data_IF_940582874679
#
_entry.id   IF_940582874679
#
_cell.length_a   1.000
_cell.length_b   1.000
_cell.length_c   1.000
_cell.angle_alpha   90.00
_cell.angle_beta   90.00
_cell.angle_gamma   90.00
#
_symmetry.space_group_name_H-M   'P 1'
#
loop_
_entity.id
_entity.type
_entity.pdbx_description
1 polymer ?
#
# COMPACT_ATOMS: atom_id res chain seq x y z
N UNK A 1 -42.76 15.96 15.69
CA UNK A 1 -42.00 16.97 14.10
C UNK A 1 -40.70 16.21 14.15
N UNK A 2 -40.05 15.43 13.63
CA UNK A 2 -38.86 15.22 13.08
C UNK A 2 -38.10 15.99 11.99
N UNK A 3 -36.82 16.04 13.02
CA UNK A 3 -36.09 17.28 12.12
C UNK A 3 -35.52 16.29 11.33
N UNK A 4 -35.51 16.37 9.98
CA UNK A 4 -34.82 15.99 8.92
C UNK A 4 -33.63 16.57 9.10
N UNK A 5 -32.46 15.89 9.36
CA UNK A 5 -31.09 15.83 9.92
C UNK A 5 -30.45 15.51 8.31
N UNK A 6 -30.55 17.02 7.90
CA UNK A 6 -29.76 16.50 6.34
C UNK A 6 -27.83 16.52 6.60
N UNK A 7 -27.41 15.07 6.38
CA UNK A 7 -25.81 15.39 6.30
C UNK A 7 -25.87 16.21 5.49
N UNK A 8 -24.99 17.05 5.51
CA UNK A 8 -23.90 18.25 5.08
C UNK A 8 -23.04 17.68 4.25
N UNK A 9 -23.19 17.05 3.02
CA UNK A 9 -21.50 16.28 2.61
C UNK A 9 -20.83 17.89 2.46
N UNK A 10 -20.14 17.59 3.51
CA UNK A 10 -18.77 18.50 3.65
C UNK A 10 -17.51 18.26 2.39
N UNK A 11 -18.14 18.43 0.91
CA UNK A 11 -17.12 18.47 0.12
C UNK A 11 -15.99 19.56 0.27
N UNK A 12 -15.12 19.53 0.49
CA UNK A 12 -13.80 20.44 0.77
C UNK A 12 -14.03 21.15 -0.69
N UNK A 13 -14.25 22.37 -1.05
CA UNK A 13 -14.38 22.88 -2.65
C UNK A 13 -12.39 23.54 -2.04
N UNK A 14 -11.43 22.69 -2.19
CA UNK A 14 -9.99 23.01 -2.85
C UNK A 14 -9.70 24.11 -4.21
N UNK A 15 -9.33 24.92 -4.09
CA UNK A 15 -8.87 25.89 -5.36
C UNK A 15 -7.72 25.47 -5.55
N UNK A 16 -7.12 25.78 -6.65
CA UNK A 16 -6.05 25.40 -7.33
C UNK A 16 -4.89 26.66 -6.56
N UNK A 17 -5.70 27.66 -5.80
CA UNK A 17 -5.17 28.72 -5.19
C UNK A 17 -4.68 28.09 -3.70
N UNK A 18 -5.95 27.38 -3.21
CA UNK A 18 -5.62 27.00 -1.96
C UNK A 18 -4.37 26.12 -2.11
N UNK A 19 -4.11 25.23 -2.72
CA UNK A 19 -3.14 23.80 -2.80
C UNK A 19 -1.86 24.66 -3.36
N UNK A 20 -1.84 26.00 -4.44
CA UNK A 20 -0.71 26.88 -4.48
C UNK A 20 0.24 27.84 -2.94
N UNK A 21 -0.92 28.08 -2.54
CA UNK A 21 -0.63 29.08 -1.00
C UNK A 21 -0.14 27.76 0.01
N UNK A 22 -0.77 26.18 -0.25
CA UNK A 22 -0.30 25.95 1.02
C UNK A 22 1.46 24.72 0.84
N UNK A 23 1.06 24.92 -0.31
CA UNK A 23 2.68 23.91 -0.40
C UNK A 23 3.60 24.73 -1.35
N UNK A 24 3.32 26.18 -1.90
CA UNK A 24 4.16 26.95 -2.10
C UNK A 24 4.65 26.31 -3.34
N UNK A 25 6.51 26.27 -3.43
CA UNK A 25 6.95 25.67 -4.42
C UNK A 25 7.30 24.13 -4.45
N UNK A 26 6.27 23.28 -3.83
CA UNK A 26 5.57 22.17 -4.17
C UNK A 26 4.77 21.86 -4.95
N UNK A 27 4.19 23.40 -5.16
CA UNK A 27 3.11 23.04 -6.14
C UNK A 27 3.11 22.66 -7.69
N UNK A 28 2.26 21.55 -8.08
CA UNK A 28 2.48 21.05 -9.67
C UNK A 28 1.07 21.03 -9.59
N UNK A 29 0.52 21.09 -10.81
CA UNK A 29 -0.67 20.50 -11.30
C UNK A 29 -1.13 19.05 -10.99
N UNK A 30 -0.17 18.28 -11.30
CA UNK A 30 -0.21 16.78 -11.08
C UNK A 30 -0.59 16.95 -9.46
N UNK A 31 -0.45 17.19 -8.57
CA UNK A 31 -0.44 17.77 -7.12
C UNK A 31 -2.06 17.98 -6.92
N UNK A 32 -2.62 19.29 -7.63
CA UNK A 32 -3.72 19.36 -7.44
C UNK A 32 -4.75 18.39 -7.88
N UNK A 33 -4.39 17.67 -9.14
CA UNK A 33 -5.54 16.93 -9.55
C UNK A 33 -5.01 15.65 -8.58
N UNK A 34 -4.21 15.32 -8.03
CA UNK A 34 -4.23 13.85 -6.89
C UNK A 34 -5.06 14.13 -5.63
N UNK A 35 -5.36 15.53 -5.29
CA UNK A 35 -6.06 16.45 -4.24
C UNK A 35 -7.43 16.50 -4.18
N UNK A 36 -7.75 16.88 -5.71
CA UNK A 36 -8.84 16.32 -6.20
C UNK A 36 -9.55 15.03 -6.11
N UNK A 37 -8.66 14.40 -7.02
CA UNK A 37 -9.15 12.54 -6.94
C UNK A 37 -9.28 11.77 -5.18
N UNK A 38 -8.17 12.29 -4.21
CA UNK A 38 -8.48 11.76 -3.21
C UNK A 38 -9.81 12.50 -2.35
N UNK A 39 -9.93 13.05 -2.89
CA UNK A 39 -10.67 14.20 -1.59
C UNK A 39 -10.72 14.56 -0.54
N UNK A 40 -9.36 15.12 -0.43
CA UNK A 40 -8.56 15.10 1.06
C UNK A 40 -8.18 16.14 1.72
N UNK A 41 -8.10 16.73 2.99
CA UNK A 41 -8.26 18.24 3.20
C UNK A 41 -6.82 17.78 2.68
N UNK A 42 -6.25 19.38 2.77
CA UNK A 42 -4.50 19.57 2.21
C UNK A 42 -3.67 19.46 3.34
N UNK A 43 -3.95 19.17 4.57
CA UNK A 43 -3.19 18.74 5.52
C UNK A 43 -2.93 17.21 5.72
N UNK A 44 -4.24 16.49 4.87
CA UNK A 44 -3.66 14.85 4.98
C UNK A 44 -3.01 14.41 3.73
N UNK A 45 -2.57 15.65 3.10
CA UNK A 45 -1.37 15.06 1.79
C UNK A 45 0.18 16.31 2.81
N UNK A 46 1.27 15.38 2.44
CA UNK A 46 2.45 15.66 3.15
C UNK A 46 3.44 15.49 1.53
N UNK A 47 4.31 15.77 1.37
CA UNK A 47 5.56 16.16 0.69
C UNK A 47 6.49 15.79 0.90
N UNK A 48 7.06 14.35 0.49
CA UNK A 48 8.06 13.65 1.24
C UNK A 48 9.47 13.40 -0.10
N UNK A 49 10.63 14.08 -0.25
CA UNK A 49 11.63 13.39 -1.56
C UNK A 49 10.87 14.40 -3.04
N UNK A 50 9.78 15.34 -2.72
CA UNK A 50 9.04 15.70 -3.64
C UNK A 50 8.06 14.77 -4.35
N UNK A 51 7.81 13.70 -3.38
CA UNK A 51 6.15 13.36 -4.19
C UNK A 51 5.26 13.30 -2.67
N UNK A 52 4.34 13.35 -3.36
CA UNK A 52 3.40 13.60 -2.52
C UNK A 52 2.76 12.06 -1.97
N UNK A 53 2.39 11.97 -0.77
CA UNK A 53 1.56 10.94 -0.04
C UNK A 53 0.89 11.18 0.82
N UNK A 54 -0.48 10.49 0.81
CA UNK A 54 -1.45 10.42 2.21
C UNK A 54 -0.70 10.54 3.63
N UNK A 55 -0.92 11.04 4.10
CA UNK A 55 -0.60 11.02 6.02
C UNK A 55 -1.79 9.89 6.60
N UNK A 56 -1.55 10.24 7.98
CA UNK A 56 -2.34 9.66 8.97
C UNK A 56 -3.59 10.51 8.84
N UNK A 57 -3.61 11.81 9.07
CA UNK A 57 -4.56 12.55 8.95
C UNK A 57 -5.94 12.15 7.44
N UNK A 58 -5.09 12.14 6.85
CA UNK A 58 -5.41 12.09 4.78
C UNK A 58 -6.08 10.72 5.06
N UNK A 59 -5.18 9.48 5.79
CA UNK A 59 -5.95 8.13 5.56
C UNK A 59 -7.27 7.90 6.56
N UNK A 60 -7.13 8.57 7.63
CA UNK A 60 -8.40 8.72 8.34
C UNK A 60 -9.00 9.85 8.31
N UNK A 61 -9.16 10.23 7.46
CA UNK A 61 -10.37 10.96 6.74
C UNK A 61 -11.22 10.41 5.88
N UNK A 62 -10.07 9.04 5.16
CA UNK A 62 -10.85 8.54 3.84
C UNK A 62 -11.22 7.00 4.76
N UNK A 63 -11.15 6.69 5.71
CA UNK A 63 -11.77 6.00 6.68
C UNK A 63 -13.26 6.53 6.80
N UNK A 64 -12.87 7.52 7.90
CA UNK A 64 -14.19 8.15 7.94
C UNK A 64 -15.07 8.67 6.66
N UNK A 65 -14.78 9.02 5.51
CA UNK A 65 -15.25 9.15 3.97
C UNK A 65 -16.39 7.79 3.86
N UNK A 66 -15.47 6.54 3.96
CA UNK A 66 -16.03 5.03 3.64
C UNK A 66 -16.81 5.09 4.35
N UNK A 67 -16.81 5.49 5.83
CA UNK A 67 -18.03 4.64 6.97
C UNK A 67 -18.91 5.47 6.47
N UNK A 68 -19.17 7.18 6.32
CA UNK A 68 -20.30 7.69 6.26
C UNK A 68 -21.32 7.38 4.91
N UNK A 69 -20.25 7.02 4.02
CA UNK A 69 -20.71 6.92 2.58
C UNK A 69 -21.52 5.31 2.68
N UNK A 70 -21.13 4.37 3.50
CA UNK A 70 -21.44 3.18 3.24
C UNK A 70 -22.35 2.45 5.01
N UNK A 71 -22.08 3.51 5.44
CA UNK A 71 -22.97 2.92 6.60
C UNK A 71 -22.12 2.40 7.60
N UNK A 72 -20.88 2.05 7.47
CA UNK A 72 -19.53 1.15 8.74
C UNK A 72 -19.47 1.45 9.76
N UNK A 73 -19.48 0.81 11.07
CA UNK A 73 -19.11 1.28 12.48
C UNK A 73 -17.53 0.81 11.87
N UNK A 74 -16.76 1.77 11.93
CA UNK A 74 -15.40 0.93 12.48
C UNK A 74 -14.97 1.20 13.84
N UNK A 75 -13.52 0.00 13.75
CA UNK A 75 -12.69 0.28 14.70
C UNK A 75 -11.28 -0.68 14.77
N UNK A 76 -10.32 0.24 15.16
CA UNK A 76 -9.17 -0.99 14.62
C UNK A 76 -8.70 -1.19 16.43
N UNK A 77 -8.14 -2.50 15.95
CA UNK A 77 -7.17 -2.87 17.18
C UNK A 77 -6.07 -3.28 17.13
N UNK A 78 -5.04 -3.03 17.76
CA UNK A 78 -3.67 -3.60 17.41
C UNK A 78 -2.77 -4.70 18.34
N UNK A 79 -2.50 -5.67 17.79
CA UNK A 79 -1.97 -6.86 18.70
C UNK A 79 -0.57 -6.71 18.56
N UNK A 80 0.43 -7.53 19.83
CA UNK A 80 1.83 -7.39 19.68
C UNK A 80 2.08 -8.77 18.54
N UNK A 81 3.02 -8.47 17.87
CA UNK A 81 3.98 -9.36 16.55
C UNK A 81 5.08 -10.04 17.52
N UNK A 82 6.33 -8.65 18.21
CA UNK A 82 7.32 -8.90 18.69
C UNK A 82 7.35 -7.41 19.75
N UNK A 83 7.63 -8.12 21.44
CA UNK A 83 8.02 -6.61 21.85
C UNK A 83 9.58 -6.58 21.76
N UNK A 84 10.34 -5.29 21.98
CA UNK A 84 11.32 -4.77 22.19
C UNK A 84 11.58 -5.77 23.95
N UNK A 85 13.00 -6.39 23.43
CA UNK A 85 14.21 -6.74 24.58
C UNK A 85 15.16 -5.87 24.92
N UNK A 86 15.07 -4.45 25.40
CA UNK A 86 16.21 -4.00 25.91
C UNK A 86 17.07 -4.62 26.65
N UNK A 87 16.97 -5.43 27.65
CA UNK A 87 18.19 -6.07 28.12
C UNK A 87 18.99 -7.00 27.33
N UNK A 88 18.45 -7.36 25.99
CA UNK A 88 19.44 -8.13 25.22
C UNK A 88 19.63 -7.24 23.78
N UNK A 89 19.49 -6.02 23.85
CA UNK A 89 19.98 -4.98 22.84
C UNK A 89 18.84 -5.08 21.61
N UNK A 90 18.01 -6.22 22.14
CA UNK A 90 16.65 -6.01 20.41
C UNK A 90 15.66 -4.90 20.60
N UNK A 91 15.44 -4.12 20.01
CA UNK A 91 14.78 -3.25 19.88
C UNK A 91 13.94 -3.38 18.80
N UNK A 92 13.55 -4.37 17.84
CA UNK A 92 12.86 -4.65 17.26
C UNK A 92 11.43 -4.74 17.73
N UNK A 93 10.45 -3.78 16.60
CA UNK A 93 9.22 -3.74 17.44
C UNK A 93 8.18 -4.41 16.49
N UNK A 94 7.23 -5.55 16.48
CA UNK A 94 6.44 -6.07 15.72
C UNK A 94 5.14 -5.33 16.30
N UNK A 95 3.81 -5.48 15.15
CA UNK A 95 2.68 -4.76 15.65
C UNK A 95 1.82 -5.25 14.52
N UNK A 96 0.15 -5.89 14.25
CA UNK A 96 -0.89 -6.07 13.68
C UNK A 96 -1.85 -5.58 13.83
N UNK A 97 -2.25 -4.59 12.93
CA UNK A 97 -3.33 -3.86 13.22
C UNK A 97 -4.31 -4.57 12.47
N UNK A 98 -5.46 -4.45 13.49
CA UNK A 98 -6.64 -5.83 12.29
C UNK A 98 -7.80 -4.21 12.23
N UNK A 99 -7.93 -3.85 11.39
CA UNK A 99 -9.74 -3.23 10.85
C UNK A 99 -10.73 -3.96 10.70
N UNK A 100 -11.58 -3.24 11.34
CA UNK A 100 -13.31 -4.01 11.04
C UNK A 100 -14.12 -2.89 11.09
N UNK A 101 -14.41 -3.32 9.41
CA UNK A 101 -15.78 -2.56 9.50
C UNK A 101 -17.22 -3.10 9.01
N UNK A 102 -17.92 -2.75 10.22
CA UNK A 102 -19.37 -3.46 10.30
C UNK A 102 -20.10 -2.41 9.65
N UNK A 103 -21.16 -3.57 8.84
CA UNK A 103 -22.03 -3.30 8.39
C UNK A 103 -23.18 -3.10 9.25
N UNK A 104 -23.45 -2.21 10.27
CA UNK A 104 -24.53 -2.43 11.29
C UNK A 104 -25.77 -2.28 10.61
N UNK A 105 -26.24 -1.39 9.54
CA UNK A 105 -27.89 -1.46 8.98
C UNK A 105 -28.41 -2.67 8.14
N UNK A 106 -27.12 -3.31 7.25
CA UNK A 106 -27.24 -4.41 6.73
C UNK A 106 -27.59 -5.75 7.70
N UNK A 107 -26.58 -5.96 8.67
CA UNK A 107 -26.82 -6.70 9.83
C UNK A 107 -28.48 -6.90 10.25
N UNK A 108 -28.54 -5.53 10.99
CA UNK A 108 -29.79 -5.84 11.45
C UNK A 108 -31.20 -5.82 10.79
N UNK A 109 -30.62 -5.38 9.26
CA UNK A 109 -32.23 -5.93 8.56
C UNK A 109 -32.35 -6.95 8.01
N UNK A 110 -31.03 -7.40 7.61
CA UNK A 110 -30.88 -9.45 7.68
C UNK A 110 -31.30 -10.23 8.94
N UNK A 111 -31.22 -9.57 10.16
CA UNK A 111 -31.99 -10.04 11.19
C UNK A 111 -33.16 -10.49 11.70
N UNK A 112 -33.32 -8.88 11.13
CA UNK A 112 -35.25 -8.85 11.05
C UNK A 112 -35.76 -10.13 9.92
N UNK A 113 -35.21 -10.59 9.34
CA UNK A 113 -36.16 -11.20 8.25
C UNK A 113 -35.27 -13.15 8.85
N UNK A 114 -34.96 -13.39 9.48
CA UNK A 114 -34.43 -14.62 10.18
C UNK A 114 -35.58 -14.60 11.20
N UNK A 115 -36.55 -16.00 11.09
CA UNK A 115 -37.67 -16.34 11.94
C UNK A 115 -37.66 -16.69 13.28
N UNK A 116 -35.89 -17.56 12.97
CA UNK A 116 -35.40 -18.05 14.40
C UNK A 116 -34.15 -17.93 14.61
N UNK A 117 -33.29 -17.01 15.74
CA UNK A 117 -31.94 -16.73 15.71
C UNK A 117 -31.35 -17.41 17.00
N UNK A 118 -30.07 -18.13 15.95
CA UNK A 118 -29.07 -19.27 16.56
C UNK A 118 -27.65 -18.59 17.06
N UNK A 119 -27.09 -18.91 18.02
CA UNK A 119 -25.31 -17.73 18.49
C UNK A 119 -25.20 -18.40 16.67
N UNK A 120 -24.98 -19.46 16.39
CA UNK A 120 -24.01 -19.69 15.12
C UNK A 120 -24.92 -18.95 13.58
N UNK A 121 -26.14 -19.22 13.85
CA UNK A 121 -26.96 -17.98 12.41
C UNK A 121 -26.36 -16.71 12.94
N UNK A 122 -26.71 -15.73 14.53
CA UNK A 122 -25.82 -14.70 14.53
C UNK A 122 -24.82 -14.94 14.58
N UNK A 123 -23.70 -15.32 14.57
CA UNK A 123 -21.90 -15.59 14.11
C UNK A 123 -21.88 -15.33 13.03
N UNK A 124 -21.88 -16.15 12.40
CA UNK A 124 -22.31 -16.23 10.39
C UNK A 124 -22.89 -14.99 9.52
N UNK A 125 -24.06 -14.38 10.71
CA UNK A 125 -24.85 -13.34 9.85
C UNK A 125 -23.75 -11.82 10.10
N UNK A 126 -22.95 -12.04 11.73
CA UNK A 126 -21.54 -10.91 11.77
C UNK A 126 -20.69 -11.38 10.62
N UNK A 127 -19.79 -12.34 10.74
CA UNK A 127 -18.99 -12.16 9.97
C UNK A 127 -18.96 -11.44 8.66
N UNK A 128 -20.78 -12.02 7.74
CA UNK A 128 -21.00 -12.02 6.45
C UNK A 128 -21.16 -10.65 6.48
N UNK A 129 -21.59 -9.26 7.17
CA UNK A 129 -21.84 -8.11 7.94
C UNK A 129 -20.11 -7.35 7.98
N UNK A 130 -19.45 -8.26 8.43
CA UNK A 130 -17.65 -7.68 8.54
C UNK A 130 -16.95 -7.86 7.98
N UNK A 131 -16.34 -6.47 7.07
CA UNK A 131 -15.42 -6.58 6.26
C UNK A 131 -13.85 -6.36 7.94
N UNK A 132 -12.77 -7.08 7.39
CA UNK A 132 -11.43 -7.08 8.19
C UNK A 132 -10.00 -6.74 7.44
N UNK A 133 -9.58 -5.80 7.64
CA UNK A 133 -8.41 -5.36 7.12
C UNK A 133 -7.07 -5.56 7.86
N UNK A 134 -5.60 -6.04 7.65
CA UNK A 134 -4.71 -6.10 8.38
C UNK A 134 -3.54 -5.41 7.98
N UNK A 135 -3.35 -5.08 9.06
CA UNK A 135 -1.87 -4.40 7.99
C UNK A 135 -0.48 -4.58 9.46
N UNK A 136 0.70 -5.04 9.30
CA UNK A 136 2.00 -5.38 9.75
C UNK A 136 2.58 -4.17 9.79
N UNK A 137 3.45 -3.93 11.17
CA UNK A 137 4.49 -3.05 11.13
C UNK A 137 5.44 -3.30 11.78
N UNK A 138 6.48 -2.73 11.33
CA UNK A 138 7.64 -3.49 11.91
C UNK A 138 8.55 -1.97 12.40
N UNK A 139 9.40 -1.72 13.34
CA UNK A 139 10.37 -0.73 13.79
C UNK A 139 11.41 -0.88 14.65
N UNK A 140 12.44 -0.14 14.15
CA UNK A 140 13.93 -0.18 15.51
C UNK A 140 14.18 1.37 15.34
N UNK A 141 14.54 1.60 16.28
CA UNK A 141 15.31 2.61 16.51
C UNK A 141 15.97 3.69 15.20
N UNK A 142 16.71 2.45 14.14
CA UNK A 142 17.33 3.23 13.40
C UNK A 142 16.10 3.89 12.15
N UNK A 143 15.49 3.13 12.15
CA UNK A 143 14.12 3.53 11.11
C UNK A 143 13.23 4.36 11.26
N UNK A 144 13.20 4.51 12.71
CA UNK A 144 12.41 5.53 13.38
C UNK A 144 13.41 6.25 14.03
N UNK A 145 14.91 7.02 13.86
CA UNK A 145 15.92 7.89 14.31
C UNK A 145 15.59 9.11 14.58
N UNK A 146 14.55 9.93 14.04
CA UNK A 146 14.00 11.25 14.33
C UNK A 146 13.08 11.62 15.49
N UNK A 147 12.73 10.13 16.31
CA UNK A 147 12.06 10.12 17.59
C UNK A 147 12.60 9.42 17.86
N UNK A 148 13.05 8.08 17.89
CA UNK A 148 13.36 6.89 18.66
C UNK A 148 14.65 7.18 20.04
N UNK A 149 15.41 8.42 19.75
CA UNK A 149 16.89 8.65 20.30
C UNK A 149 15.96 10.04 21.31
N UNK A 150 16.54 10.11 22.90
CA UNK A 150 16.86 11.22 23.52
C UNK A 150 18.14 11.92 22.46
N UNK A 151 17.61 13.21 22.68
CA UNK A 151 18.33 13.96 22.07
C UNK A 151 18.99 15.27 22.57
N UNK A 152 20.18 15.54 23.27
CA UNK A 152 20.64 15.97 24.28
C UNK A 152 22.20 16.87 23.35
N UNK A 153 21.84 18.43 23.57
CA UNK A 153 22.63 19.37 23.42
C UNK A 153 21.72 20.41 21.78
N UNK A 154 23.06 21.50 22.00
CA UNK A 154 22.05 22.82 20.86
C UNK A 154 21.81 22.46 19.95
N UNK A 155 20.56 23.03 19.61
CA UNK A 155 20.24 23.12 18.06
C UNK A 155 21.13 22.83 16.83
N UNK A 156 21.35 21.58 15.93
CA UNK A 156 21.92 21.68 15.12
C UNK A 156 23.38 20.96 15.60
N UNK A 157 23.46 20.42 16.67
CA UNK A 157 24.04 19.37 17.12
C UNK A 157 24.02 18.65 18.05
N UNK A 158 22.73 18.33 18.64
CA UNK A 158 21.91 17.23 19.14
C UNK A 158 22.92 15.83 18.76
N UNK A 159 23.04 15.17 19.46
CA UNK A 159 24.03 13.82 19.78
C UNK A 159 22.62 12.81 20.10
N UNK A 160 22.68 11.94 20.09
CA UNK A 160 21.24 10.64 19.78
C UNK A 160 21.94 10.11 21.34
N UNK A 161 21.20 10.14 22.36
CA UNK A 161 20.99 9.81 23.55
C UNK A 161 20.41 8.32 23.77
N UNK A 162 19.43 8.11 24.80
CA UNK A 162 19.22 6.82 25.41
C UNK A 162 18.05 5.98 24.38
N UNK A 163 17.78 4.95 24.02
CA UNK A 163 16.63 4.78 22.62
C UNK A 163 14.94 5.40 23.64
N UNK A 164 14.42 5.72 22.98
CA UNK A 164 13.06 5.79 23.58
C UNK A 164 11.97 4.72 23.23
N UNK A 165 12.19 3.76 24.35
CA UNK A 165 11.19 2.10 23.33
C UNK A 165 9.74 2.43 23.35
N UNK A 166 9.20 3.26 23.63
CA UNK A 166 7.78 3.91 23.43
C UNK A 166 7.53 4.48 22.15
N UNK A 167 8.72 5.54 21.62
CA UNK A 167 8.20 5.80 19.91
C UNK A 167 8.65 4.80 19.63
N UNK A 168 9.58 3.96 19.52
CA UNK A 168 9.66 2.67 18.33
C UNK A 168 8.15 1.81 18.63
N UNK A 169 7.54 1.35 19.69
CA UNK A 169 6.50 1.17 19.77
C UNK A 169 5.53 1.60 19.61
N UNK A 170 5.33 2.87 19.30
CA UNK A 170 4.60 3.56 18.72
C UNK A 170 4.56 3.71 17.17
N UNK A 171 5.87 3.88 16.79
CA UNK A 171 6.07 3.43 15.55
C UNK A 171 5.83 2.30 14.44
N UNK A 172 5.60 1.75 15.35
CA UNK A 172 5.27 -0.14 14.60
C UNK A 172 4.04 -0.08 14.63
N UNK A 173 3.18 0.65 15.87
CA UNK A 173 1.35 1.00 15.94
C UNK A 173 0.99 1.34 14.70
N UNK A 174 1.44 2.70 14.27
CA UNK A 174 1.25 3.45 13.20
C UNK A 174 1.64 3.07 11.84
N UNK A 175 2.76 2.49 11.62
CA UNK A 175 3.03 1.33 10.22
C UNK A 175 1.75 0.40 10.13
N UNK A 176 1.77 -0.30 11.12
CA UNK A 176 0.60 -1.39 11.41
C UNK A 176 -0.50 -0.83 10.59
N UNK A 177 -1.14 0.69 11.62
CA UNK A 177 -2.83 1.07 11.75
C UNK A 177 -2.83 1.47 9.90
N UNK A 178 -1.86 2.23 9.54
CA UNK A 178 -1.50 3.04 8.49
C UNK A 178 -1.76 1.77 7.53
N UNK A 179 -0.60 0.87 7.65
CA UNK A 179 -1.65 -0.77 6.29
C UNK A 179 -2.27 -0.57 6.27
N UNK A 180 -3.66 -1.11 7.87
CA UNK A 180 -4.54 -1.50 7.16
C UNK A 180 -5.60 -0.58 6.94
N UNK A 181 -5.48 0.76 7.31
CA UNK A 181 -6.10 1.51 6.65
C UNK A 181 -6.22 1.74 5.09
N UNK A 182 -4.90 1.77 4.34
CA UNK A 182 -4.44 1.76 3.46
C UNK A 182 -5.24 0.57 2.36
N UNK A 183 -5.06 -0.66 2.98
CA UNK A 183 -6.12 -1.79 2.52
C UNK A 183 -7.67 -1.14 2.66
N UNK A 184 -7.91 -0.79 3.41
CA UNK A 184 -9.38 -0.73 3.71
C UNK A 184 -9.92 0.29 2.54
N UNK A 185 -8.98 1.20 2.16
CA UNK A 185 -9.47 2.46 1.13
C UNK A 185 -8.95 2.37 -0.01
N UNK A 186 -8.14 1.12 -0.38
CA UNK A 186 -7.80 0.60 -1.64
C UNK A 186 -6.67 2.15 -2.17
N UNK A 187 -6.19 2.69 -1.05
CA UNK A 187 -4.78 3.71 -0.98
C UNK A 187 -3.76 3.16 -1.55
N UNK A 188 -2.92 2.83 -2.53
CA UNK A 188 -1.79 3.09 -2.92
C UNK A 188 -0.52 3.86 -2.55
N UNK A 189 -0.97 5.53 -2.29
CA UNK A 189 0.00 6.11 -1.81
C UNK A 189 0.66 5.95 -0.78
N UNK A 190 2.08 5.01 -0.44
CA UNK A 190 2.50 4.72 0.46
C UNK A 190 3.03 5.84 1.06
N UNK A 191 3.74 5.72 2.58
CA UNK A 191 4.51 6.83 3.02
C UNK A 191 5.76 6.58 2.63
N UNK A 192 6.47 7.50 2.24
CA UNK A 192 8.07 7.16 1.72
C UNK A 192 8.83 6.26 2.97
N UNK A 193 8.58 6.17 4.01
CA UNK A 193 9.02 4.53 5.57
C UNK A 193 8.50 3.64 4.90
N UNK A 194 7.29 3.22 4.27
CA UNK A 194 6.49 2.12 3.87
C UNK A 194 7.12 1.65 2.24
N UNK A 195 7.47 2.14 1.51
CA UNK A 195 8.15 2.15 0.57
C UNK A 195 8.96 1.23 0.51
N UNK A 196 9.45 -0.48 0.30
CA UNK A 196 10.59 -1.18 0.12
C UNK A 196 12.03 0.09 0.25
N UNK A 197 12.62 -0.02 1.10
CA UNK A 197 14.27 0.48 1.19
C UNK A 197 14.72 -0.08 0.21
N UNK A 198 14.66 0.51 -0.73
CA UNK A 198 15.27 0.84 -2.17
C UNK A 198 17.07 -0.15 -1.41
N UNK A 199 16.99 -1.68 -1.44
CA UNK A 199 18.56 -1.90 -1.17
C UNK A 199 19.41 -1.04 -1.64
N UNK A 200 18.97 -0.23 -2.68
CA UNK A 200 20.44 0.60 -3.77
C UNK A 200 20.54 1.57 -2.38
N UNK A 201 21.77 1.72 -2.33
CA UNK A 201 22.06 2.97 -1.90
C UNK A 201 21.78 4.24 -1.91
N UNK A 202 21.19 5.15 -1.19
CA UNK A 202 20.54 6.43 -1.43
C UNK A 202 21.56 6.86 -2.37
N UNK A 203 20.92 7.29 -3.98
CA UNK A 203 21.43 7.88 -5.00
C UNK A 203 22.37 8.65 -4.28
N UNK A 204 23.65 8.73 -4.52
CA UNK A 204 24.71 9.42 -4.14
C UNK A 204 24.73 11.24 -4.52
N UNK A 205 23.93 11.91 -4.09
CA UNK A 205 23.75 13.33 -4.09
C UNK A 205 25.26 13.47 -4.38
N UNK A 206 25.05 14.19 -6.08
CA UNK A 206 26.21 14.88 -6.43
C UNK A 206 27.47 14.16 -7.11
N UNK A 207 27.48 13.06 -7.47
CA UNK A 207 28.83 11.67 -7.82
C UNK A 207 29.59 12.38 -8.82
N UNK A 208 29.28 13.78 -9.76
CA UNK A 208 30.16 14.31 -10.54
C UNK A 208 31.22 15.33 -9.83
N UNK A 209 30.57 15.58 -8.62
CA UNK A 209 30.94 16.77 -8.10
C UNK A 209 32.17 16.33 -7.05
N UNK A 210 31.68 15.05 -6.52
CA UNK A 210 32.51 13.96 -5.85
C UNK A 210 33.71 13.50 -6.45
N UNK A 211 33.91 13.00 -7.56
CA UNK A 211 35.19 12.85 -8.45
C UNK A 211 35.65 13.95 -8.64
N UNK A 212 35.50 15.32 -8.86
CA UNK A 212 35.96 16.53 -9.22
C UNK A 212 36.49 17.05 -7.61
N UNK A 213 36.11 16.84 -6.80
CA UNK A 213 36.98 17.24 -5.45
C UNK A 213 37.86 16.34 -5.14
N UNK A 214 38.31 15.49 -6.30
CA UNK A 214 39.23 14.26 -5.83
C UNK A 214 40.81 15.07 -7.00
N UNK A 215 40.31 15.74 -7.90
CA UNK A 215 41.19 16.35 -8.85
C UNK A 215 42.08 17.01 -7.87
N UNK A 216 43.50 16.66 -8.64
CA UNK A 216 44.49 17.56 -8.47
C UNK A 216 44.77 18.49 -9.09
N UNK A 217 43.53 19.29 -9.66
CA UNK A 217 43.76 20.42 -10.80
C UNK A 217 42.99 21.52 -9.89
N UNK A 218 42.06 21.22 -8.89
CA UNK A 218 41.65 21.66 -8.04
C UNK A 218 42.35 22.37 -6.80
N UNK A 219 42.26 23.65 -6.54
CA UNK A 219 42.68 24.92 -5.15
C UNK A 219 42.22 24.34 -4.08
N UNK A 220 42.41 24.65 -3.16
CA UNK A 220 42.22 24.00 -1.52
C UNK A 220 40.57 25.36 -1.51
N UNK A 221 40.66 26.60 -2.61
CA UNK A 221 39.68 27.33 -1.93
C UNK A 221 38.73 26.89 -2.97
N UNK A 222 38.37 26.57 -4.08
CA UNK A 222 37.51 25.81 -5.04
C UNK A 222 36.84 24.75 -4.51
N UNK A 223 37.51 23.74 -3.81
CA UNK A 223 36.91 23.02 -3.25
C UNK A 223 36.34 22.93 -1.86
N UNK A 224 36.47 23.99 -0.93
CA UNK A 224 35.76 24.47 -0.30
C UNK A 224 34.46 25.44 -0.54
N UNK A 225 34.72 25.95 -2.19
CA UNK A 225 33.52 26.38 -2.42
C UNK A 225 32.20 25.12 -2.89
N UNK A 226 32.81 24.18 -3.53
CA UNK A 226 32.37 23.23 -3.95
C UNK A 226 31.67 22.70 -2.86
N UNK A 227 32.28 22.01 -1.97
CA UNK A 227 31.68 21.71 -0.35
C UNK A 227 30.56 22.82 0.04
N UNK A 228 30.76 23.86 0.28
CA UNK A 228 30.09 24.66 0.52
C UNK A 228 28.69 24.83 -0.13
N UNK A 229 29.09 25.00 -1.63
CA UNK A 229 27.59 24.72 -2.80
C UNK A 229 26.81 23.39 -2.53
N UNK A 230 27.40 22.36 -2.16
CA UNK A 230 26.80 21.00 -1.55
C UNK A 230 25.85 21.40 -0.33
N UNK A 231 26.71 21.72 0.55
CA UNK A 231 25.80 21.98 2.10
C UNK A 231 24.63 22.98 2.03
N UNK A 232 24.69 23.74 1.20
CA UNK A 232 23.27 24.52 0.97
C UNK A 232 22.92 24.29 -0.15
N UNK A 233 23.14 23.06 -0.76
CA UNK A 233 21.87 21.97 -1.81
C UNK A 233 21.81 22.89 -3.16
N UNK A 234 22.93 23.83 -3.31
CA UNK A 234 22.73 24.26 -4.94
C UNK A 234 22.90 23.08 -6.41
N UNK A 235 22.15 23.02 -7.38
CA UNK A 235 22.14 22.04 -8.30
C UNK A 235 23.96 21.99 -8.64
N UNK A 236 23.64 20.83 -9.09
CA UNK A 236 24.56 19.87 -9.54
C UNK A 236 25.12 20.44 -10.99
N UNK A 237 24.55 20.80 -11.68
CA UNK A 237 24.71 21.27 -12.85
C UNK A 237 24.85 23.00 -13.22
N UNK A 238 24.55 23.51 -11.95
CA UNK A 238 25.11 25.04 -11.96
C UNK A 238 26.69 25.13 -11.36
N UNK A 239 26.63 23.73 -10.54
CA UNK A 239 27.91 23.81 -9.73
C UNK A 239 29.43 23.12 -10.48
N UNK A 240 28.73 22.27 -11.82
CA UNK A 240 29.58 22.17 -12.57
C UNK A 240 29.93 23.08 -13.63
N UNK A 241 28.87 23.76 -14.22
CA UNK A 241 29.01 24.86 -14.85
C UNK A 241 30.24 25.73 -14.56
N UNK A 242 29.74 26.23 -13.22
CA UNK A 242 30.97 27.09 -12.66
C UNK A 242 32.30 27.06 -12.90
N UNK A 243 32.38 25.34 -12.21
CA UNK A 243 33.65 24.91 -12.14
C UNK A 243 34.68 24.56 -13.71
N UNK A 244 33.90 24.12 -14.45
CA UNK A 244 34.23 24.46 -15.82
C UNK A 244 34.54 25.32 -16.67
N UNK A 245 34.10 26.52 -15.98
CA UNK A 245 34.62 27.55 -16.69
C UNK A 245 35.68 28.14 -16.29
N UNK A 246 36.15 27.57 -15.08
CA UNK A 246 37.57 27.65 -14.72
C UNK A 246 38.41 26.91 -14.91
N UNK A 247 38.12 25.50 -15.55
CA UNK A 247 38.64 24.05 -15.27
C UNK A 247 38.20 23.24 -16.11
N UNK A 248 37.66 24.02 -17.73
CA UNK A 248 37.63 23.51 -18.79
C UNK A 248 37.56 21.76 -19.32
N UNK A 249 38.84 21.66 -18.93
CA UNK A 249 39.59 20.05 -18.85
C UNK A 249 39.06 18.80 -18.29
N UNK A 250 38.57 19.55 -16.90
CA UNK A 250 37.59 18.54 -16.33
C UNK A 250 36.22 17.77 -17.02
N UNK A 251 36.25 18.41 -18.03
CA UNK A 251 34.49 17.64 -19.03
C UNK A 251 34.96 16.95 -19.77
N UNK A 252 36.56 16.63 -20.03
CA UNK A 252 37.23 15.94 -21.22
C UNK A 252 36.42 14.22 -20.81
N UNK A 253 35.35 13.90 -21.63
CA UNK A 253 34.73 12.54 -21.86
C UNK A 253 35.55 11.40 -22.59
N UNK A 254 36.51 10.79 -21.82
CA UNK A 254 37.32 9.81 -22.94
C UNK A 254 36.34 9.28 -23.87
N UNK A 255 36.37 9.64 -25.14
CA UNK A 255 35.92 8.83 -26.34
C UNK A 255 35.43 7.65 -26.04
N UNK A 256 34.16 7.45 -25.87
CA UNK A 256 33.25 6.11 -25.86
C UNK A 256 33.88 4.83 -27.24
N UNK A 257 33.92 4.19 -26.28
CA UNK A 257 33.98 2.60 -27.21
C UNK A 257 33.09 2.16 -28.09
N UNK A 258 33.29 2.51 -29.37
CA UNK A 258 31.89 2.19 -30.58
C UNK A 258 31.45 0.86 -29.75
N UNK A 259 30.04 0.79 -29.43
CA UNK A 259 28.92 -0.52 -29.14
C UNK A 259 28.51 -1.01 -30.45
N UNK A 260 29.38 -2.27 -30.71
CA UNK A 260 29.13 -2.90 -31.70
C UNK A 260 27.38 -3.22 -31.27
N UNK A 261 26.82 -2.90 -32.17
CA UNK A 261 25.31 -3.09 -32.06
C UNK A 261 24.96 -5.01 -32.19
N UNK A 262 24.85 -5.52 -31.46
CA UNK A 262 24.84 -7.30 -32.19
C UNK A 262 22.51 -6.99 -31.95
N UNK A 263 22.08 -7.04 -32.74
CA UNK A 263 20.79 -7.37 -32.64
C UNK A 263 20.68 -9.29 -31.97
N UNK A 264 20.12 -8.96 -30.61
CA UNK A 264 19.51 -10.45 -30.40
C UNK A 264 18.33 -9.71 -29.48
N UNK A 265 17.05 -10.22 -30.20
CA UNK A 265 15.98 -10.33 -30.01
C UNK A 265 15.71 -10.64 -28.53
N UNK A 266 15.26 -9.34 -27.82
CA UNK A 266 14.87 -9.55 -26.34
C UNK A 266 13.81 -10.22 -26.28
N UNK A 267 13.30 -11.12 -25.60
CA UNK A 267 12.10 -11.94 -25.58
C UNK A 267 11.15 -10.29 -24.88
N UNK A 268 10.08 -10.10 -25.53
CA UNK A 268 8.97 -9.20 -24.37
C UNK A 268 8.89 -9.74 -22.57
N UNK A 269 9.56 -9.24 -22.31
CA UNK A 269 9.24 -9.03 -20.67
C UNK A 269 7.42 -8.81 -20.57
N UNK A 270 6.61 -9.65 -20.48
CA UNK A 270 5.57 -9.24 -20.40
C UNK A 270 5.05 -8.93 -18.94
N UNK A 271 4.40 -7.58 -18.87
CA UNK A 271 4.21 -6.96 -17.77
C UNK A 271 3.05 -7.40 -16.65
N UNK A 272 3.54 -8.56 -15.95
CA UNK A 272 2.53 -9.03 -14.85
C UNK A 272 1.37 -8.59 -14.36
N UNK A 273 1.32 -6.96 -14.87
CA UNK A 273 0.37 -6.19 -14.14
C UNK A 273 -0.94 -5.89 -15.06
N UNK A 274 -0.87 -6.41 -16.20
CA UNK A 274 -2.01 -6.24 -17.25
C UNK A 274 -2.71 -7.74 -17.42
N UNK A 275 -4.19 -7.09 -17.27
CA UNK A 275 -5.28 -8.71 -16.88
C UNK A 275 -5.08 -8.99 -18.44
N UNK A 276 -4.99 -10.38 -18.34
CA UNK A 276 -5.30 -11.08 -19.65
C UNK A 276 -6.53 -10.92 -20.48
N UNK A 277 -6.62 -11.78 -20.99
CA UNK A 277 -8.10 -11.64 -21.94
C UNK A 277 -9.04 -12.69 -21.36
N UNK A 278 -8.50 -13.76 -20.91
CA UNK A 278 -9.69 -14.69 -19.96
C UNK A 278 -9.68 -13.90 -18.55
N UNK A 279 -8.91 -13.59 -17.84
CA UNK A 279 -9.28 -12.94 -16.64
C UNK A 279 -10.19 -11.86 -16.54
N UNK A 280 -10.14 -11.19 -17.57
CA UNK A 280 -11.03 -10.13 -18.36
C UNK A 280 -12.59 -10.32 -18.39
N UNK A 281 -12.33 -11.34 -19.03
CA UNK A 281 -13.75 -12.25 -19.86
C UNK A 281 -14.40 -13.14 -18.31
N UNK A 282 -13.62 -13.57 -17.67
CA UNK A 282 -13.92 -13.94 -16.26
C UNK A 282 -14.74 -13.38 -15.21
N UNK A 283 -13.38 -12.04 -15.13
CA UNK A 283 -13.99 -10.95 -13.94
C UNK A 283 -15.20 -10.55 -14.42
N UNK A 284 -15.75 -9.83 -15.87
CA UNK A 284 -17.55 -9.78 -16.17
C UNK A 284 -18.28 -10.07 -16.30
N UNK A 285 -18.41 -12.01 -15.88
CA UNK A 285 -18.80 -13.00 -15.82
C UNK A 285 -19.22 -12.88 -14.06
N UNK A 286 -18.09 -12.75 -13.38
CA UNK A 286 -18.26 -13.03 -11.98
C UNK A 286 -19.37 -11.43 -11.69
N UNK A 287 -19.39 -10.45 -12.14
CA UNK A 287 -20.09 -8.90 -11.80
C UNK A 287 -21.22 -9.03 -12.60
N UNK A 288 -21.93 -10.02 -13.29
CA UNK A 288 -23.03 -10.72 -13.72
C UNK A 288 -23.86 -11.48 -12.24
N UNK A 289 -23.22 -11.44 -11.43
CA UNK A 289 -24.03 -12.14 -10.38
C UNK A 289 -25.10 -11.29 -9.99
N UNK A 290 -26.08 -11.72 -9.29
CA UNK A 290 -27.24 -11.06 -8.77
C UNK A 290 -27.08 -10.64 -6.86
N UNK A 291 -25.38 -11.33 -6.64
CA UNK A 291 -25.07 -11.33 -5.29
C UNK A 291 -24.64 -9.81 -5.17
N UNK A 292 -24.10 -9.28 -6.22
CA UNK A 292 -23.23 -8.29 -6.06
C UNK A 292 -24.05 -7.15 -6.59
N UNK A 293 -24.23 -5.82 -5.28
CA UNK A 293 -25.00 -4.62 -5.27
C UNK A 293 -23.99 -3.86 -6.35
N UNK A 294 -24.59 -2.51 -7.58
CA UNK A 294 -24.11 -2.07 -8.47
C UNK A 294 -22.72 -1.40 -8.56
N UNK A 295 -22.88 -1.43 -6.50
CA UNK A 295 -21.85 0.02 -5.96
C UNK A 295 -20.40 -1.29 -5.72
N UNK A 296 -20.55 -2.19 -5.49
CA UNK A 296 -19.33 -3.33 -5.58
C UNK A 296 -18.85 -3.61 -7.02
N UNK A 297 -19.60 -3.77 -7.97
CA UNK A 297 -19.33 -3.97 -8.96
C UNK A 297 -18.15 -3.16 -9.46
N UNK A 298 -18.53 -1.92 -9.39
CA UNK A 298 -17.74 -0.61 -9.82
C UNK A 298 -16.48 -0.64 -8.96
N UNK A 299 -16.93 -0.61 -7.62
CA UNK A 299 -15.45 -0.93 -7.01
C UNK A 299 -14.38 -2.05 -7.29
N UNK A 300 -14.58 -3.18 -7.45
CA UNK A 300 -14.46 -4.51 -8.00
C UNK A 300 -13.20 -3.48 -9.34
N UNK A 301 -14.50 -3.39 -10.27
CA UNK A 301 -13.96 -2.98 -11.83
C UNK A 301 -12.47 -1.74 -11.26
N UNK A 302 -12.31 -1.01 -10.16
CA UNK A 302 -11.48 -0.39 -9.95
C UNK A 302 -9.70 -0.94 -9.46
N UNK A 303 -10.77 -1.88 -8.79
CA UNK A 303 -9.29 -2.92 -8.20
C UNK A 303 -8.73 -3.68 -8.91
N UNK A 304 -9.81 -4.12 -9.98
CA UNK A 304 -9.31 -5.30 -11.28
C UNK A 304 -8.41 -4.78 -11.82
N UNK A 305 -8.60 -3.30 -12.29
CA UNK A 305 -6.75 -2.75 -12.60
C UNK A 305 -5.53 -2.30 -12.37
N UNK A 306 -5.86 -2.55 -10.88
CA UNK A 306 -4.25 -2.81 -10.32
C UNK A 306 -3.60 -4.17 -9.79
N UNK A 307 -4.83 -5.00 -9.33
CA UNK A 307 -4.34 -6.38 -9.28
C UNK A 307 -5.50 -7.48 -9.69
N UNK A 308 -5.59 -8.00 -10.96
CA UNK A 308 -6.21 -8.75 -11.81
C UNK A 308 -6.69 -9.85 -10.60
N UNK A 309 -5.59 -10.92 -10.75
CA UNK A 309 -5.88 -12.07 -9.82
C UNK A 309 -6.02 -12.19 -8.34
N UNK A 310 -5.70 -10.78 -7.46
CA UNK A 310 -5.90 -11.30 -6.56
C UNK A 310 -7.84 -10.46 -6.10
N UNK A 311 -8.02 -9.80 -7.60
CA UNK A 311 -9.60 -8.90 -7.11
C UNK A 311 -10.37 -10.33 -7.82
N UNK A 312 -10.06 -10.96 -8.50
CA UNK A 312 -10.49 -12.34 -8.89
C UNK A 312 -10.91 -13.42 -7.99
N UNK A 313 -10.17 -13.66 -7.09
CA UNK A 313 -10.03 -15.02 -6.25
C UNK A 313 -11.12 -14.20 -5.04
N UNK A 314 -10.78 -12.50 -4.45
CA UNK A 314 -11.48 -12.14 -3.57
C UNK A 314 -12.83 -12.34 -3.87
N UNK A 315 -13.47 -11.48 -5.37
CA UNK A 315 -14.80 -11.74 -5.53
C UNK A 315 -15.24 -13.30 -5.85
N UNK A 316 -15.14 -14.07 -5.85
CA UNK A 316 -15.23 -15.39 -5.82
C UNK A 316 -15.20 -15.68 -4.37
N UNK A 317 -14.42 -15.87 -3.36
CA UNK A 317 -14.34 -16.06 -1.89
C UNK A 317 -16.36 -15.30 -1.52
N UNK A 318 -16.18 -13.85 -1.84
CA UNK A 318 -17.23 -13.06 -1.60
C UNK A 318 -18.63 -13.90 -1.91
N UNK A 319 -18.49 -13.67 -3.52
CA UNK A 319 -19.83 -14.25 -3.94
C UNK A 319 -20.46 -15.96 -3.24
N UNK A 320 -18.73 -16.88 -2.90
CA UNK A 320 -19.40 -18.21 -2.41
C UNK A 320 -19.60 -17.85 -1.38
N UNK A 321 -19.24 -17.21 -0.10
CA UNK A 321 -19.97 -16.67 0.95
C UNK A 321 -21.43 -16.10 1.35
N UNK A 322 -21.67 -14.94 0.30
CA UNK A 322 -22.63 -14.42 -0.07
C UNK A 322 -23.60 -16.04 -0.62
N UNK A 323 -23.86 -17.05 -1.00
CA UNK A 323 -24.20 -17.81 -1.59
C UNK A 323 -24.86 -18.64 -0.68
N UNK A 324 -23.85 -19.04 0.51
CA UNK A 324 -24.48 -19.73 0.99
C UNK A 324 -24.62 -19.45 2.66
N UNK A 325 -24.84 -18.20 2.53
CA UNK A 325 -25.97 -17.25 3.04
C UNK A 325 -27.31 -17.43 2.66
N UNK A 326 -27.40 -16.80 1.44
CA UNK A 326 -28.94 -17.03 0.74
C UNK A 326 -29.20 -18.42 0.59
N UNK A 327 -28.28 -19.61 0.48
CA UNK A 327 -29.10 -20.99 1.02
C UNK A 327 -29.29 -21.31 2.03
N UNK A 328 -28.34 -20.79 3.24
CA UNK A 328 -29.43 -21.09 4.63
C UNK A 328 -30.53 -19.91 4.53
N UNK A 329 -30.68 -19.10 3.77
CA UNK A 329 -32.04 -17.75 4.17
C UNK A 329 -33.47 -18.81 2.62
N UNK A 330 -32.99 -19.42 1.73
CA UNK A 330 -33.86 -20.02 1.52
C UNK A 330 -34.00 -19.06 0.18
N UNK A 331 -33.43 -18.38 -0.34
CA UNK A 331 -33.70 -17.45 -1.50
C UNK A 331 -32.72 -17.16 -2.58
N UNK A 332 -31.41 -17.91 -2.64
CA UNK A 332 -30.71 -17.49 -4.11
C UNK A 332 -30.30 -18.82 -5.42
N UNK A 333 -30.93 -18.38 -6.33
CA UNK A 333 -29.84 -19.39 -7.34
C UNK A 333 -29.17 -18.62 -8.39
N UNK A 334 -27.74 -19.02 -8.20
CA UNK A 334 -26.95 -18.90 -9.16
C UNK A 334 -27.37 -19.27 -10.49
N UNK A 335 -26.90 -18.77 -11.41
CA UNK A 335 -26.97 -19.03 -13.07
C UNK A 335 -25.93 -20.62 -12.88
N UNK A 336 -26.44 -21.77 -12.95
CA UNK A 336 -25.89 -23.51 -12.71
C UNK A 336 -24.85 -23.27 -13.79
N UNK A 337 -24.56 -22.86 -15.25
CA UNK A 337 -23.16 -22.40 -15.55
C UNK A 337 -22.04 -21.67 -15.13
N UNK A 338 -22.43 -20.60 -14.26
CA UNK A 338 -21.32 -20.14 -13.21
C UNK A 338 -20.56 -21.02 -12.54
N UNK A 339 -21.87 -21.66 -11.73
CA UNK A 339 -21.46 -22.68 -10.52
C UNK A 339 -20.58 -23.48 -10.93
N UNK A 340 -20.88 -24.45 -12.13
CA UNK A 340 -20.07 -25.27 -12.89
C UNK A 340 -18.80 -24.93 -12.92
N UNK A 341 -19.17 -23.34 -13.44
CA UNK A 341 -17.80 -22.77 -14.46
C UNK A 341 -16.61 -22.41 -12.52
N UNK A 342 -17.22 -22.09 -11.61
CA UNK A 342 -16.39 -22.35 -10.73
C UNK A 342 -15.64 -23.66 -10.11
N UNK A 343 -16.65 -24.37 -10.22
CA UNK A 343 -16.70 -25.75 -9.61
C UNK A 343 -15.08 -26.62 -10.68
N UNK A 344 -15.66 -26.59 -12.36
CA UNK A 344 -14.24 -26.63 -13.17
C UNK A 344 -12.77 -26.07 -13.00
N UNK A 345 -13.08 -24.98 -12.20
CA UNK A 345 -11.62 -24.44 -12.11
C UNK A 345 -10.79 -24.81 -10.76
N UNK A 346 -11.75 -24.59 -9.43
CA UNK A 346 -11.11 -25.22 -8.50
C UNK A 346 -10.73 -27.03 -9.07
N UNK A 347 -11.60 -27.55 -9.72
CA UNK A 347 -11.08 -28.71 -10.66
C UNK A 347 -9.14 -28.75 -11.21
N UNK A 348 -9.50 -27.70 -12.33
CA UNK A 348 -8.28 -27.23 -13.09
C UNK A 348 -7.06 -27.41 -11.92
N UNK A 349 -7.13 -26.26 -11.16
CA UNK A 349 -6.51 -26.08 -9.89
C UNK A 349 -6.03 -27.22 -9.12
N UNK A 350 -6.93 -28.13 -8.76
CA UNK A 350 -6.01 -29.06 -8.46
C UNK A 350 -5.64 -30.19 -9.16
N UNK A 351 -6.13 -30.39 -9.76
CA UNK A 351 -5.10 -31.19 -11.34
C UNK A 351 -4.09 -30.63 -11.38
N UNK A 352 -3.66 -29.30 -11.84
CA UNK A 352 -2.62 -28.49 -11.63
C UNK A 352 -1.56 -29.08 -10.86
N UNK A 353 -1.89 -28.69 -9.46
CA UNK A 353 -1.29 -28.82 -8.14
C UNK A 353 -0.66 -30.79 -8.16
N UNK A 354 -2.12 -31.95 -8.38
CA UNK A 354 -1.37 -32.88 -8.49
C UNK A 354 -0.56 -33.46 -9.27
N UNK A 355 -0.44 -32.63 -11.11
CA UNK A 355 0.85 -32.82 -11.86
C UNK A 355 1.85 -32.31 -11.64
N UNK A 356 2.18 -31.35 -10.65
CA UNK A 356 3.51 -30.31 -10.04
C UNK A 356 3.58 -31.32 -8.70
N UNK A 357 2.79 -32.12 -8.36
CA UNK A 357 3.20 -33.25 -7.00
C UNK A 357 3.92 -34.22 -7.30
N UNK A 358 3.69 -35.30 -8.93
CA UNK A 358 4.54 -35.87 -9.54
C UNK A 358 5.98 -35.94 -9.61
N UNK A 359 6.65 -34.65 -9.31
CA UNK A 359 8.23 -33.96 -9.95
C UNK A 359 8.66 -33.89 -8.34
N UNK A 360 7.85 -34.03 -7.47
CA UNK A 360 8.65 -34.22 -5.64
C UNK A 360 9.02 -35.91 -5.39
N UNK A 361 9.83 -35.85 -5.44
CA UNK A 361 10.91 -36.95 -5.60
C UNK A 361 10.25 -37.87 -3.58
N UNK A 362 10.42 -36.91 -3.08
CA UNK A 362 9.94 -37.41 -1.34
C UNK A 362 8.66 -37.51 -1.09
N UNK A 363 8.58 -39.37 -1.00
CA UNK A 363 7.51 -40.01 -0.99
C UNK A 363 6.66 -39.60 0.22
N UNK A 364 7.28 -39.51 0.90
CA UNK A 364 6.64 -38.90 2.24
C UNK A 364 5.68 -37.61 2.35
N UNK A 365 6.15 -36.22 2.14
CA UNK A 365 5.84 -35.38 1.39
C UNK A 365 4.68 -35.56 0.74
N UNK A 366 4.90 -36.69 -0.43
CA UNK A 366 3.39 -36.56 -1.50
C UNK A 366 2.45 -37.43 -0.69
N UNK A 367 2.61 -38.05 -0.17
CA UNK A 367 1.57 -39.14 0.68
C UNK A 367 0.73 -37.75 1.80
N UNK A 368 1.32 -37.07 2.29
CA UNK A 368 0.99 -35.88 3.22
C UNK A 368 0.01 -35.27 2.16
N UNK A 369 0.19 -34.77 1.26
CA UNK A 369 -0.26 -33.53 0.35
C UNK A 369 -1.46 -34.67 -0.11
N UNK A 370 -0.81 -35.53 -0.66
CA UNK A 370 -2.32 -36.73 -1.51
C UNK A 370 -3.41 -36.83 -0.52
N UNK A 371 -3.46 -37.06 0.86
CA UNK A 371 -4.38 -37.35 1.57
C UNK A 371 -5.01 -36.01 1.76
N UNK A 372 -4.30 -34.76 2.23
CA UNK A 372 -4.99 -33.49 2.22
C UNK A 372 -6.45 -33.31 1.47
N UNK A 373 -5.63 -33.99 -0.20
CA UNK A 373 -6.35 -33.58 -1.06
C UNK A 373 -7.76 -34.94 -1.60
N UNK A 374 -7.62 -35.96 -0.50
CA UNK A 374 -8.67 -36.41 -0.36
C UNK A 374 -9.81 -36.03 0.46
N UNK A 375 -9.30 -35.49 1.17
CA UNK A 375 -10.22 -35.26 2.28
C UNK A 375 -11.04 -33.56 2.24
N UNK A 376 -10.46 -32.80 1.06
CA UNK A 376 -10.94 -31.68 0.41
C UNK A 376 -11.95 -32.29 -0.63
#
# INVERSE_FOLDING_TARGET
MGKEIVKKEERYVITEEDVKKYFGDYYTPALFEIIKQENLPLMGITILGGKPYINVTGLDRKIQNLCNEKGYEFSIRVEALKDPDPANGDYLVGRKAILTLFDKQGFTQALKKLKEITPETLNALKEAFTLTYTGEGWATPDTCSAIAYEYVGQKGHKQRGKVLVENVIMMAERRATNRAKREATGTGLTSIDELPMDDKPPEEKYPRIKEILNSPILTEKEREILKKGMKVGKPEQAMLDWIVNIHPELLQDEKEPEVIVVDEPVDEVIDERTPTERQAEFFETLLQTHTLTETEKEALKQAFRLEPSEVINNTQEMIKKRHDVEKILGKGKLAPDLLKRLEDIEKEKLKELANRLKVIKDSKIRDTIENFLKEV
#
